data_IF_307700870326
#
_entry.id   IF_307700870326
#
_cell.length_a   1.000
_cell.length_b   1.000
_cell.length_c   1.000
_cell.angle_alpha   90.00
_cell.angle_beta   90.00
_cell.angle_gamma   90.00
#
_symmetry.space_group_name_H-M   'P 1'
#
loop_
_entity.id
_entity.type
_entity.pdbx_description
1 polymer ?
#
# COMPACT_ATOMS: atom_id res chain seq x y z
N UNK A 1 66.68 -3.43 -35.98
CA UNK A 1 67.84 -2.43 -36.33
C UNK A 1 66.81 -1.51 -36.79
N UNK A 2 67.59 -0.35 -36.90
CA UNK A 2 66.84 1.56 -37.03
C UNK A 2 65.43 1.68 -37.21
N UNK A 3 65.19 2.74 -35.93
CA UNK A 3 65.67 4.07 -35.63
C UNK A 3 64.60 4.89 -36.76
N UNK A 4 63.75 5.74 -35.47
CA UNK A 4 63.56 7.21 -35.17
C UNK A 4 63.33 8.20 -36.69
N UNK A 5 62.71 8.85 -36.35
CA UNK A 5 62.47 10.55 -36.22
C UNK A 5 61.65 10.68 -36.23
N UNK A 6 61.90 11.89 -34.57
CA UNK A 6 60.95 13.40 -34.29
C UNK A 6 60.85 14.06 -35.05
N UNK A 7 59.72 15.00 -35.56
CA UNK A 7 59.83 16.46 -35.72
C UNK A 7 58.49 16.89 -35.32
N UNK A 8 59.64 17.50 -34.69
CA UNK A 8 58.56 19.17 -34.13
C UNK A 8 58.64 20.04 -34.40
N UNK A 9 57.61 20.26 -35.26
CA UNK A 9 57.80 21.99 -35.61
C UNK A 9 56.90 22.97 -35.02
N UNK A 10 57.16 24.04 -34.14
CA UNK A 10 56.47 24.83 -33.59
C UNK A 10 56.56 26.10 -34.35
N UNK A 11 55.78 26.62 -33.62
CA UNK A 11 55.33 28.37 -34.41
C UNK A 11 54.44 28.75 -34.74
N UNK A 12 52.77 28.88 -34.24
CA UNK A 12 52.84 30.66 -34.20
C UNK A 12 52.31 31.35 -35.00
N UNK A 13 51.35 31.78 -34.53
CA UNK A 13 50.47 33.14 -34.89
C UNK A 13 49.52 33.12 -36.22
N UNK A 14 48.23 33.52 -35.87
CA UNK A 14 47.47 35.35 -36.31
C UNK A 14 46.36 35.34 -35.82
N UNK A 15 45.92 36.00 -34.80
CA UNK A 15 44.51 36.68 -34.39
C UNK A 15 44.11 37.49 -35.33
N UNK A 16 43.16 36.83 -35.95
CA UNK A 16 42.06 37.83 -36.69
C UNK A 16 40.64 37.73 -35.83
N UNK A 17 40.54 38.11 -34.75
CA UNK A 17 39.42 38.48 -34.75
C UNK A 17 38.30 39.45 -35.50
N UNK A 18 37.62 38.31 -36.15
CA UNK A 18 36.24 38.67 -36.99
C UNK A 18 34.82 38.63 -35.53
N UNK A 19 34.34 39.26 -35.50
CA UNK A 19 33.27 39.66 -34.85
C UNK A 19 32.16 39.34 -36.37
N UNK A 20 31.61 37.94 -36.10
CA UNK A 20 30.46 37.41 -36.80
C UNK A 20 29.15 37.40 -35.39
N UNK A 21 28.53 38.36 -35.63
CA UNK A 21 26.95 37.78 -35.01
C UNK A 21 26.49 36.30 -35.32
N UNK A 22 26.08 35.91 -33.75
CA UNK A 22 25.84 34.74 -33.98
C UNK A 22 24.33 34.78 -34.02
N UNK A 23 23.56 34.86 -35.43
CA UNK A 23 22.38 34.35 -35.46
C UNK A 23 22.27 33.12 -35.21
N UNK A 24 21.69 32.58 -34.33
CA UNK A 24 21.27 31.53 -33.72
C UNK A 24 20.56 31.17 -35.08
N UNK A 25 20.99 30.23 -35.70
CA UNK A 25 19.85 29.44 -36.93
C UNK A 25 19.30 28.54 -36.30
N UNK A 26 17.56 28.66 -35.92
CA UNK A 26 16.46 27.93 -34.78
C UNK A 26 16.65 27.35 -36.29
N UNK A 27 17.03 25.77 -36.18
CA UNK A 27 16.61 25.15 -36.72
C UNK A 27 15.34 24.90 -36.37
N UNK A 28 14.11 24.46 -37.46
CA UNK A 28 12.67 24.82 -37.32
C UNK A 28 12.65 23.02 -36.95
N UNK A 29 12.35 22.43 -36.35
CA UNK A 29 11.83 20.95 -36.44
C UNK A 29 12.51 19.85 -35.89
N UNK A 30 13.50 19.90 -34.62
CA UNK A 30 13.92 18.65 -34.08
C UNK A 30 13.16 18.82 -32.78
N UNK A 31 11.64 19.01 -32.19
CA UNK A 31 11.40 18.28 -30.99
C UNK A 31 11.84 16.80 -31.08
N UNK A 32 13.22 17.16 -29.69
CA UNK A 32 13.53 16.14 -29.31
C UNK A 32 12.49 15.36 -28.59
N UNK A 33 11.21 14.76 -28.76
CA UNK A 33 10.59 14.13 -27.95
C UNK A 33 11.06 13.09 -27.11
N UNK A 34 11.95 13.09 -25.65
CA UNK A 34 12.52 12.56 -25.26
C UNK A 34 11.58 11.66 -24.71
N UNK A 35 11.16 10.34 -24.92
CA UNK A 35 10.10 9.03 -24.70
C UNK A 35 10.84 8.89 -23.83
N UNK A 36 9.81 9.09 -22.91
CA UNK A 36 10.14 8.42 -21.34
C UNK A 36 10.26 6.92 -20.90
N UNK A 37 11.38 6.44 -20.67
CA UNK A 37 12.01 5.30 -20.75
C UNK A 37 10.87 4.64 -19.59
N UNK A 38 10.40 2.94 -20.38
CA UNK A 38 9.65 2.37 -19.66
C UNK A 38 9.60 2.06 -17.96
N UNK A 39 9.08 2.27 -17.18
CA UNK A 39 8.92 1.90 -15.84
C UNK A 39 7.53 1.46 -15.38
N UNK A 40 8.19 0.59 -14.33
CA UNK A 40 6.80 -0.02 -13.42
C UNK A 40 6.58 0.85 -12.46
N UNK A 41 5.19 1.45 -12.22
CA UNK A 41 4.32 2.07 -11.62
C UNK A 41 4.87 2.13 -10.09
N UNK A 42 5.44 1.03 -9.53
CA UNK A 42 5.88 0.79 -8.03
C UNK A 42 6.83 -0.65 -8.03
N UNK A 43 7.58 -0.33 -7.84
CA UNK A 43 9.02 -1.33 -7.07
C UNK A 43 8.49 -2.07 -5.70
N UNK A 44 7.92 -1.51 -4.87
CA UNK A 44 7.49 -2.04 -3.81
C UNK A 44 5.98 -1.75 -3.76
N UNK A 45 5.64 -2.48 -3.11
CA UNK A 45 3.97 -2.71 -2.79
C UNK A 45 3.63 -3.43 -1.66
N UNK A 46 2.75 -3.45 -0.32
CA UNK A 46 2.07 -3.70 0.65
C UNK A 46 0.44 -3.97 0.46
N UNK A 47 -0.33 -5.00 0.56
CA UNK A 47 -1.05 -5.39 -0.06
C UNK A 47 -2.02 -6.38 1.60
N UNK A 48 -3.24 -6.21 1.84
CA UNK A 48 -3.91 -6.80 2.82
C UNK A 48 -4.17 -7.96 2.08
N UNK A 49 -4.45 -9.49 2.64
CA UNK A 49 -5.03 -10.54 2.26
C UNK A 49 -6.52 -9.98 1.62
N UNK A 50 -7.14 -10.52 0.05
CA UNK A 50 -8.28 -10.41 -0.01
C UNK A 50 -8.40 -9.00 -1.14
N UNK A 51 -6.86 -8.11 -0.95
CA UNK A 51 -7.06 -6.84 -1.67
C UNK A 51 -6.68 -6.84 -3.36
N UNK A 52 -7.47 -6.15 -4.20
CA UNK A 52 -6.43 -6.23 -5.55
C UNK A 52 -5.92 -4.86 -5.57
N UNK A 53 -5.22 -4.95 -6.54
CA UNK A 53 -4.34 -3.38 -7.08
C UNK A 53 -3.67 -3.76 -8.40
N UNK A 54 -3.41 -3.05 -9.45
CA UNK A 54 -2.77 -3.02 -10.96
C UNK A 54 -1.64 -2.35 -10.86
N UNK A 55 -0.87 -2.99 -11.08
CA UNK A 55 0.28 -2.65 -11.29
C UNK A 55 0.43 -2.15 -13.04
N UNK A 56 1.27 -0.94 -13.34
CA UNK A 56 0.98 -0.87 -14.84
C UNK A 56 2.75 -0.35 -15.31
N UNK A 57 3.20 -0.21 -16.39
CA UNK A 57 4.53 -0.09 -16.78
C UNK A 57 3.77 1.00 -17.52
N UNK A 58 4.51 2.15 -17.51
CA UNK A 58 4.65 3.28 -18.62
C UNK A 58 5.55 3.54 -19.39
N UNK A 59 5.33 4.52 -20.37
CA UNK A 59 6.58 4.76 -20.96
C UNK A 59 6.55 3.73 -22.36
N UNK A 60 5.61 2.70 -22.56
CA UNK A 60 5.73 1.61 -23.79
C UNK A 60 5.63 2.37 -25.01
N UNK A 61 6.06 1.83 -25.76
CA UNK A 61 6.32 2.21 -27.62
C UNK A 61 4.56 2.05 -28.03
N UNK A 62 3.78 2.05 -29.13
CA UNK A 62 2.95 1.44 -29.42
C UNK A 62 2.96 0.26 -30.05
N UNK A 63 1.89 -1.29 -29.52
CA UNK A 63 2.25 -2.11 -30.13
C UNK A 63 2.90 -3.37 -28.74
N UNK A 64 3.37 -2.71 -28.32
CA UNK A 64 4.40 -3.30 -26.61
C UNK A 64 3.65 -4.16 -26.22
N UNK A 65 3.71 -5.32 -25.67
CA UNK A 65 3.05 -6.29 -25.31
C UNK A 65 3.91 -6.42 -23.83
N UNK A 66 3.11 -6.65 -22.59
CA UNK A 66 3.75 -7.07 -20.98
C UNK A 66 2.96 -8.19 -21.03
N UNK A 67 4.16 -8.96 -20.16
CA UNK A 67 3.85 -10.32 -19.84
C UNK A 67 4.03 -10.54 -18.23
N UNK A 68 2.93 -10.72 -17.46
CA UNK A 68 2.87 -10.69 -16.27
C UNK A 68 3.61 -12.15 -15.68
N UNK A 69 4.59 -11.92 -14.68
CA UNK A 69 4.68 -13.26 -13.98
C UNK A 69 4.66 -13.03 -12.34
N UNK A 70 4.44 -14.07 -11.64
CA UNK A 70 4.66 -14.28 -10.09
C UNK A 70 5.40 -14.92 -9.52
N UNK A 71 6.14 -14.66 -9.14
CA UNK A 71 7.01 -15.89 -8.33
C UNK A 71 6.16 -16.92 -7.29
N UNK A 72 5.37 -16.32 -6.85
CA UNK A 72 4.54 -17.18 -5.84
C UNK A 72 2.81 -17.18 -6.17
N UNK A 73 2.09 -17.50 -6.99
CA UNK A 73 0.84 -17.27 -7.19
C UNK A 73 -0.15 -17.66 -6.12
N UNK A 74 0.20 -18.25 -5.19
CA UNK A 74 -0.61 -19.10 -4.19
C UNK A 74 -0.57 -17.72 -3.08
N UNK A 75 0.59 -16.80 -2.78
CA UNK A 75 0.65 -15.37 -2.00
C UNK A 75 -0.02 -14.46 -2.69
N UNK A 76 0.61 -13.83 -3.86
CA UNK A 76 -0.24 -13.04 -5.08
C UNK A 76 -0.28 -13.41 -6.24
N UNK A 77 -1.55 -13.52 -6.90
CA UNK A 77 -1.71 -13.88 -8.56
C UNK A 77 -1.71 -12.29 -9.13
N UNK A 78 -1.37 -12.83 -10.74
CA UNK A 78 -1.32 -12.02 -11.28
C UNK A 78 -2.09 -11.79 -12.79
N UNK A 79 -2.74 -11.23 -13.23
CA UNK A 79 -3.28 -11.52 -14.62
C UNK A 79 -2.69 -10.93 -15.61
N UNK A 80 -3.02 -10.88 -17.09
CA UNK A 80 -2.63 -10.13 -18.07
C UNK A 80 -3.03 -8.88 -18.17
N UNK A 81 -3.43 -8.12 -17.39
CA UNK A 81 -3.39 -6.60 -17.82
C UNK A 81 -2.90 -6.31 -16.30
N UNK A 82 -1.99 -6.85 -15.62
CA UNK A 82 -1.19 -6.75 -14.43
C UNK A 82 -2.33 -6.49 -13.51
N UNK A 83 -3.25 -7.03 -12.99
CA UNK A 83 -4.30 -6.83 -11.88
C UNK A 83 -3.49 -7.85 -10.75
N UNK A 84 -3.02 -7.01 -9.80
CA UNK A 84 -2.71 -8.08 -8.62
C UNK A 84 -3.91 -8.61 -7.53
N UNK A 85 -4.14 -9.74 -7.04
CA UNK A 85 -4.82 -10.27 -6.02
C UNK A 85 -4.06 -11.25 -4.89
N UNK A 86 -4.06 -10.37 -3.82
CA UNK A 86 -3.25 -11.25 -2.72
C UNK A 86 -4.41 -11.81 -1.85
N UNK A 87 -3.38 -13.43 -1.65
CA UNK A 87 -4.59 -14.57 -1.64
C UNK A 87 -3.70 -15.38 -0.52
N UNK A 88 -2.74 -15.13 -0.07
CA UNK A 88 -2.24 -15.38 1.55
C UNK A 88 -1.27 -14.90 2.31
N UNK A 89 -0.96 -14.31 3.22
CA UNK A 89 -0.18 -13.70 3.90
C UNK A 89 1.55 -14.27 3.12
N UNK A 90 2.54 -13.37 3.00
CA UNK A 90 3.71 -13.61 3.08
C UNK A 90 4.29 -12.47 1.68
N UNK A 91 5.54 -12.72 0.38
CA UNK A 91 6.13 -11.91 -0.16
C UNK A 91 5.90 -12.55 -1.22
N UNK A 92 6.07 -11.82 -2.96
CA UNK A 92 5.56 -12.34 -4.02
C UNK A 92 6.22 -11.65 -4.55
N UNK A 93 7.81 -11.63 -5.53
CA UNK A 93 7.81 -10.43 -7.00
C UNK A 93 7.21 -11.16 -7.86
N UNK A 94 6.71 -9.80 -8.36
CA UNK A 94 5.77 -9.64 -9.90
C UNK A 94 6.83 -9.30 -10.92
N UNK A 95 7.08 -9.95 -12.01
CA UNK A 95 7.92 -9.39 -12.77
C UNK A 95 6.93 -8.72 -14.37
N UNK A 96 7.07 -8.15 -14.62
CA UNK A 96 6.71 -7.85 -16.05
C UNK A 96 7.40 -7.83 -17.00
N UNK A 97 7.94 -8.30 -17.88
CA UNK A 97 8.34 -8.29 -19.50
C UNK A 97 7.95 -7.28 -20.50
N UNK A 98 8.72 -6.76 -21.13
CA UNK A 98 8.48 -6.01 -22.10
C UNK A 98 9.37 -6.05 -22.95
N UNK A 99 9.19 -6.46 -24.44
CA UNK A 99 10.73 -6.79 -24.91
C UNK A 99 12.06 -7.20 -24.31
N UNK A 100 11.62 -8.46 -23.85
CA UNK A 100 13.07 -8.85 -23.48
C UNK A 100 13.50 -7.74 -22.04
N UNK A 101 13.02 -6.89 -21.40
CA UNK A 101 13.61 -6.47 -20.26
C UNK A 101 12.50 -6.58 -19.62
N UNK A 102 12.96 -6.59 -18.11
CA UNK A 102 12.38 -7.16 -16.90
C UNK A 102 11.97 -6.19 -15.83
N UNK A 103 10.91 -5.62 -15.08
CA UNK A 103 10.70 -4.56 -14.24
C UNK A 103 9.79 -5.88 -13.13
N UNK A 104 10.48 -5.59 -11.98
CA UNK A 104 10.04 -6.26 -11.36
C UNK A 104 9.44 -5.25 -9.61
N UNK A 105 8.54 -5.87 -9.42
CA UNK A 105 7.82 -5.35 -7.97
C UNK A 105 7.78 -6.39 -6.88
N UNK A 106 8.34 -5.57 -5.61
CA UNK A 106 8.39 -6.39 -4.47
C UNK A 106 7.16 -6.67 -3.88
N UNK A 107 6.24 -7.23 -3.75
CA UNK A 107 4.57 -7.19 -3.19
C UNK A 107 5.02 -8.04 -1.49
N UNK A 108 4.58 -7.50 -1.18
CA UNK A 108 4.37 -7.82 0.73
C UNK A 108 3.01 -8.07 1.28
N UNK A 109 2.32 -9.22 1.22
CA UNK A 109 0.86 -9.03 1.55
C UNK A 109 0.69 -9.53 3.14
N UNK A 110 0.27 -8.75 3.97
CA UNK A 110 -0.35 -8.64 5.64
C UNK A 110 -1.64 -9.90 5.47
N UNK A 111 -2.01 -10.29 6.45
CA UNK A 111 -3.52 -10.85 6.67
C UNK A 111 -3.54 -10.07 8.20
N UNK A 112 -4.19 -9.32 8.55
CA UNK A 112 -4.54 -8.66 9.81
C UNK A 112 -5.54 -9.62 10.26
N UNK A 113 -5.53 -9.58 11.92
CA UNK A 113 -6.66 -10.48 12.62
C UNK A 113 -7.17 -9.60 13.87
N UNK A 114 -8.44 -9.74 13.86
CA UNK A 114 -8.52 -8.81 15.31
C UNK A 114 -8.51 -9.82 16.60
N UNK A 115 -8.57 -9.93 17.40
CA UNK A 115 -8.08 -10.04 18.62
C UNK A 115 -9.26 -10.92 18.97
N UNK A 116 -10.80 -10.36 18.78
CA UNK A 116 -11.86 -11.13 18.90
C UNK A 116 -13.16 -10.67 18.22
N UNK A 117 -13.64 -11.60 17.12
CA UNK A 117 -15.09 -11.26 16.18
C UNK A 117 -16.42 -10.80 17.06
N UNK A 118 -15.93 -11.75 18.17
CA UNK A 118 -17.22 -10.88 19.36
C UNK A 118 -17.16 -10.75 21.04
N UNK A 119 -18.06 -9.76 21.56
CA UNK A 119 -17.67 -9.41 22.43
C UNK A 119 -19.24 -9.20 23.52
N UNK A 120 -18.96 -9.40 24.67
CA UNK A 120 -20.25 -9.33 25.60
C UNK A 120 -19.49 -8.34 26.91
N UNK A 121 -20.45 -7.22 26.77
CA UNK A 121 -19.49 -6.20 27.88
C UNK A 121 -20.94 -5.73 28.18
N UNK A 122 -21.01 -5.34 29.68
CA UNK A 122 -21.87 -4.03 30.79
C UNK A 122 -21.97 -3.17 30.12
N UNK A 123 -22.93 -2.35 30.27
CA UNK A 123 -23.09 -0.79 30.30
C UNK A 123 -22.04 -0.04 31.30
N UNK A 124 -21.17 0.99 30.75
CA UNK A 124 -20.19 1.43 31.30
C UNK A 124 -18.97 0.68 31.07
N UNK A 125 -18.96 -0.44 30.73
CA UNK A 125 -17.86 -1.32 30.57
C UNK A 125 -16.80 -0.54 29.30
N UNK A 126 -15.34 -0.59 29.28
CA UNK A 126 -14.55 -0.38 28.21
C UNK A 126 -13.98 -1.82 27.46
N UNK A 127 -13.37 -1.77 26.43
CA UNK A 127 -12.79 -2.83 26.13
C UNK A 127 -12.07 -3.09 24.57
N UNK A 128 -10.54 -3.61 24.62
CA UNK A 128 -9.97 -2.98 23.72
C UNK A 128 -10.01 -3.55 22.86
N UNK A 129 -10.13 -3.68 21.67
CA UNK A 129 -10.37 -4.65 20.25
C UNK A 129 -8.80 -3.83 19.62
N UNK A 130 -8.08 -4.95 19.12
CA UNK A 130 -7.03 -4.89 18.31
C UNK A 130 -7.04 -5.08 17.24
N UNK A 131 -6.58 -4.60 16.13
CA UNK A 131 -6.31 -5.58 14.76
C UNK A 131 -4.68 -5.80 14.66
N UNK A 132 -4.46 -6.80 14.37
CA UNK A 132 -2.86 -6.96 14.74
C UNK A 132 -2.50 -8.19 13.41
N UNK A 133 -1.05 -7.97 12.93
CA UNK A 133 -0.76 -8.38 11.56
C UNK A 133 -0.79 -7.01 10.60
N UNK A 134 -0.55 -6.05 10.47
CA UNK A 134 -0.97 -5.05 9.84
C UNK A 134 0.07 -3.63 10.38
N UNK A 135 0.98 -2.93 9.79
CA UNK A 135 1.38 -1.64 10.10
C UNK A 135 1.00 -0.14 9.23
N UNK A 136 -0.09 -0.69 8.66
CA UNK A 136 -1.13 0.11 8.27
C UNK A 136 -2.42 0.76 8.90
N UNK A 137 -2.66 2.11 8.91
CA UNK A 137 -3.71 2.98 9.16
C UNK A 137 -5.00 2.27 9.40
N UNK A 138 -5.47 2.04 10.63
CA UNK A 138 -6.90 1.39 10.60
C UNK A 138 -7.46 2.50 10.89
N UNK A 139 -8.89 2.01 10.49
CA UNK A 139 -9.77 3.33 10.66
C UNK A 139 -10.73 2.40 11.76
N UNK A 140 -11.45 3.10 13.02
CA UNK A 140 -12.61 2.30 13.29
C UNK A 140 -13.98 3.09 13.64
N UNK A 141 -14.87 1.97 13.22
CA UNK A 141 -16.14 2.80 13.36
C UNK A 141 -17.46 1.60 13.62
N UNK A 142 -17.93 2.28 14.56
CA UNK A 142 -19.16 1.99 14.88
C UNK A 142 -20.71 1.31 13.91
N UNK A 143 -21.26 0.78 14.50
CA UNK A 143 -22.84 0.42 13.77
C UNK A 143 -23.79 1.83 14.52
N UNK A 144 -23.83 1.55 15.42
CA UNK A 144 -24.65 2.33 16.72
C UNK A 144 -23.74 3.00 17.22
N UNK A 145 -23.26 4.50 17.72
CA UNK A 145 -22.54 5.23 19.03
C UNK A 145 -23.46 6.06 19.86
N UNK A 146 -24.91 5.18 19.84
CA UNK A 146 -25.67 5.39 21.03
C UNK A 146 -25.46 4.26 21.78
N UNK A 147 -25.06 3.16 21.34
CA UNK A 147 -24.89 1.75 21.98
C UNK A 147 -23.27 1.40 22.70
N UNK A 148 -22.79 1.82 21.73
CA UNK A 148 -21.24 1.40 22.08
C UNK A 148 -20.07 2.75 21.11
N UNK A 149 -19.42 3.11 21.57
CA UNK A 149 -18.83 4.10 21.07
C UNK A 149 -17.17 3.66 20.70
N UNK A 150 -15.99 3.54 19.53
CA UNK A 150 -14.76 3.27 19.43
C UNK A 150 -14.05 4.67 19.01
N UNK A 151 -13.02 4.50 19.47
CA UNK A 151 -11.70 5.88 19.72
C UNK A 151 -11.01 5.29 18.65
N UNK A 152 -9.81 6.06 18.01
CA UNK A 152 -8.73 6.14 17.17
C UNK A 152 -7.98 4.80 17.29
N UNK A 153 -7.72 4.38 18.51
CA UNK A 153 -7.16 3.39 18.99
C UNK A 153 -7.74 2.21 19.46
N UNK A 154 -8.93 2.27 18.97
CA UNK A 154 -9.99 0.82 18.57
C UNK A 154 -10.03 0.38 20.44
N UNK A 155 -10.73 1.71 21.68
CA UNK A 155 -11.21 1.48 22.36
C UNK A 155 -12.29 1.66 22.38
N UNK A 156 -12.96 0.04 22.58
CA UNK A 156 -14.80 0.24 23.26
C UNK A 156 -15.20 0.82 24.62
N UNK A 157 -16.27 1.38 24.28
CA UNK A 157 -16.97 2.23 25.39
C UNK A 157 -18.60 2.37 24.93
N UNK A 158 -18.75 0.89 26.36
CA UNK A 158 -20.28 0.46 26.31
C UNK A 158 -21.32 1.93 27.58
N UNK A 159 -22.13 2.66 26.02
CA UNK A 159 -23.24 3.65 26.12
C UNK A 159 -24.41 2.76 27.16
N UNK A 160 -25.47 1.86 26.30
CA UNK A 160 -25.93 1.48 26.42
C UNK A 160 -27.01 0.12 26.03
N UNK A 161 -27.45 -1.01 26.54
CA UNK A 161 -27.84 -1.74 26.44
C UNK A 161 -28.07 -2.24 24.58
N UNK A 162 -27.74 -3.72 24.03
CA UNK A 162 -28.49 -3.57 23.20
C UNK A 162 -26.65 -4.32 22.05
N UNK A 163 -27.27 -4.26 20.47
CA UNK A 163 -26.30 -5.11 19.94
C UNK A 163 -25.86 -4.01 18.92
N UNK A 164 -24.23 -3.68 18.68
CA UNK A 164 -23.69 -3.08 17.96
C UNK A 164 -22.53 -4.33 17.07
N UNK A 165 -22.02 -3.24 15.69
CA UNK A 165 -20.88 -3.56 15.50
C UNK A 165 -19.83 -3.06 14.78
N UNK A 166 -18.60 -3.01 15.21
CA UNK A 166 -17.35 -2.21 14.97
C UNK A 166 -16.90 -3.27 13.96
N UNK A 167 -16.41 -2.33 13.33
CA UNK A 167 -15.92 -2.19 11.90
C UNK A 167 -14.56 -1.21 11.97
N UNK A 168 -13.19 -2.51 11.80
CA UNK A 168 -12.21 -1.79 11.54
C UNK A 168 -11.31 -2.23 10.02
N UNK A 169 -11.43 -1.29 9.20
CA UNK A 169 -10.88 -0.93 7.93
C UNK A 169 -9.66 -0.41 7.82
N UNK A 170 -8.71 -1.10 7.18
CA UNK A 170 -7.38 -1.07 6.58
C UNK A 170 -7.30 -1.41 5.04
N UNK A 171 -6.83 -0.31 4.42
CA UNK A 171 -6.87 -0.37 2.53
C UNK A 171 -8.18 -0.71 1.82
N UNK A 172 -9.32 -0.32 2.21
CA UNK A 172 -10.73 -1.06 1.98
C UNK A 172 -10.73 -2.41 2.66
N UNK A 173 -10.70 -3.23 3.32
CA UNK A 173 -10.56 -4.28 3.81
C UNK A 173 -11.23 -4.35 4.86
N UNK A 174 -12.18 -4.55 5.43
CA UNK A 174 -13.48 -4.90 6.78
C UNK A 174 -13.30 -5.64 7.45
N UNK A 175 -13.44 -5.98 8.50
CA UNK A 175 -12.81 -6.58 10.01
C UNK A 175 -13.96 -6.28 10.93
N UNK A 176 -14.87 -7.17 11.32
CA UNK A 176 -16.06 -7.10 11.88
C UNK A 176 -15.59 -7.45 13.02
N UNK A 177 -16.40 -6.81 14.25
CA UNK A 177 -16.85 -7.26 15.53
C UNK A 177 -18.45 -7.15 15.92
N UNK A 178 -18.82 -8.41 16.36
CA UNK A 178 -19.96 -8.10 16.77
C UNK A 178 -20.07 -7.69 18.42
N UNK A 179 -20.72 -7.02 18.89
CA UNK A 179 -20.46 -5.96 20.40
C UNK A 179 -21.60 -6.15 21.02
N UNK A 180 -22.06 -7.03 21.97
CA UNK A 180 -23.40 -6.69 23.05
C UNK A 180 -23.60 -6.40 23.83
N UNK A 181 -24.24 -5.26 24.39
CA UNK A 181 -24.21 -4.89 25.92
C UNK A 181 -25.37 -4.97 26.53
N UNK A 182 -25.21 -5.43 27.44
CA UNK A 182 -26.01 -6.06 28.82
C UNK A 182 -26.38 -4.94 29.56
N UNK A 183 -27.55 -4.81 30.04
CA UNK A 183 -27.91 -3.98 31.23
C UNK A 183 -27.28 -4.12 32.66
N UNK A 184 -26.59 -3.43 33.31
CA UNK A 184 -25.62 -3.42 34.41
C UNK A 184 -26.89 -4.53 35.57
N UNK A 185 -26.42 -5.83 35.90
CA UNK A 185 -27.08 -6.18 37.11
C UNK A 185 -27.64 -4.99 38.21
N UNK A 186 -28.93 -4.76 38.71
CA UNK A 186 -29.45 -4.16 39.43
C UNK A 186 -28.28 -4.73 40.85
N UNK A 187 -28.07 -4.00 42.13
CA UNK A 187 -27.34 -4.49 43.17
C UNK A 187 -28.21 -5.71 43.59
N UNK A 188 -27.72 -7.11 44.14
CA UNK A 188 -28.89 -7.68 45.02
C UNK A 188 -29.35 -7.31 46.10
N UNK A 189 -30.89 -6.79 45.89
CA UNK A 189 -31.62 -6.40 46.90
C UNK A 189 -31.18 -7.53 48.16
N UNK A 190 -30.82 -6.96 49.37
CA UNK A 190 -30.31 -7.30 50.61
C UNK A 190 -31.63 -8.69 51.08
N UNK A 191 -30.97 -9.92 50.91
CA UNK A 191 -31.87 -10.74 51.75
C UNK A 191 -32.71 -10.17 52.78
N UNK A 192 -33.20 -10.71 53.60
CA UNK A 192 -34.31 -10.34 54.57
C UNK A 192 -33.54 -10.88 55.90
N UNK A 193 -32.91 -10.06 56.44
CA UNK A 193 -32.39 -10.43 57.90
C UNK A 193 -33.47 -11.70 58.81
N UNK A 194 -33.67 -12.69 58.72
CA UNK A 194 -34.41 -13.44 59.74
C UNK A 194 -34.20 -12.84 61.29
N UNK A 195 -35.45 -12.33 62.11
CA UNK A 195 -35.83 -12.19 62.52
C UNK A 195 -35.47 -12.99 63.64
N UNK A 196 -34.42 -12.72 65.26
CA UNK A 196 -34.28 -13.70 65.81
C UNK A 196 -35.48 -14.31 66.60
N UNK A 197 -35.81 -15.31 66.53
CA UNK A 197 -36.83 -16.45 67.46
C UNK A 197 -36.42 -15.49 69.31
#
# INVERSE_FOLDING_TARGET
>A
MKKWKKILISLMTVFVLAMFPAESAILPGTVCVTEAAPRISSSKLTMIKGQSRTLKITGLKKGQKITWKSSNSKIVAVNKAGKLQAKAKGSATITGTVSKRKYTCKVTVHAPKLNKTAVTLKVSQTYQLKLSGTNQKITWKSSNSKIVTVNKAGKLFAKSAGNATITAQVNGIRFVCKVKIQKKAAPAKPAPTAAPA
#
